data_IF_855744484348
#
_entry.id   IF_855744484348
#
_cell.length_a   1.000
_cell.length_b   1.000
_cell.length_c   1.000
_cell.angle_alpha   90.00
_cell.angle_beta   90.00
_cell.angle_gamma   90.00
#
_symmetry.space_group_name_H-M   'P 1'
#
loop_
_entity.id
_entity.type
_entity.pdbx_description
1 polymer ?
#
# COMPACT_ATOMS: atom_id res chain seq x y z
N UNK A 1 10.86 -16.87 17.98
CA UNK A 1 9.25 -16.13 17.73
C UNK A 1 9.30 -14.75 16.91
N UNK A 2 9.77 -13.99 18.07
CA UNK A 2 10.50 -12.53 17.29
C UNK A 2 11.25 -12.55 15.74
N UNK A 3 12.07 -13.67 15.56
CA UNK A 3 12.87 -13.62 14.56
C UNK A 3 11.80 -13.71 13.32
N UNK A 4 11.23 -14.80 13.00
CA UNK A 4 9.42 -14.64 12.56
C UNK A 4 8.89 -13.85 12.23
N UNK A 5 8.44 -12.85 13.13
CA UNK A 5 7.44 -12.18 12.96
C UNK A 5 8.62 -10.69 12.08
N UNK A 6 9.51 -10.96 12.36
CA UNK A 6 10.65 -9.40 12.11
C UNK A 6 10.76 -9.68 10.83
N UNK A 7 10.97 -11.13 10.08
CA UNK A 7 11.08 -11.42 8.72
C UNK A 7 9.85 -10.90 7.78
N UNK A 8 8.93 -11.87 8.56
CA UNK A 8 7.52 -11.24 7.62
C UNK A 8 7.06 -9.57 7.73
N UNK A 9 7.20 -9.37 8.96
CA UNK A 9 7.26 -7.86 8.97
C UNK A 9 8.27 -6.94 7.40
N UNK A 10 9.32 -7.43 7.43
CA UNK A 10 9.91 -7.00 6.24
C UNK A 10 9.54 -7.31 5.22
N UNK A 11 8.75 -8.46 4.84
CA UNK A 11 8.13 -9.28 3.55
C UNK A 11 6.96 -7.93 3.42
N UNK A 12 6.47 -7.85 4.72
CA UNK A 12 4.91 -7.43 3.99
C UNK A 12 5.32 -5.81 3.93
N UNK A 13 6.55 -5.30 4.82
CA UNK A 13 7.05 -3.71 4.15
C UNK A 13 7.20 -3.35 2.71
N UNK A 14 8.23 -4.31 2.21
CA UNK A 14 8.57 -4.49 0.60
C UNK A 14 7.53 -4.62 -0.30
N UNK A 15 6.59 -5.53 0.07
CA UNK A 15 5.62 -5.58 -0.81
C UNK A 15 4.63 -4.45 -0.57
N UNK A 16 4.29 -3.70 0.29
CA UNK A 16 3.33 -2.36 0.64
C UNK A 16 3.91 -1.53 -0.29
N UNK A 17 5.41 -1.40 -0.46
CA UNK A 17 6.23 -0.28 -0.73
C UNK A 17 6.00 -0.39 -2.36
N UNK A 18 6.29 -1.93 -2.66
CA UNK A 18 6.13 -2.35 -4.17
C UNK A 18 4.58 -1.97 -5.08
N UNK A 19 3.25 -1.94 -3.81
CA UNK A 19 2.14 -1.86 -4.44
C UNK A 19 2.00 0.21 -4.19
N UNK A 20 2.22 0.38 -3.34
CA UNK A 20 2.41 2.09 -3.62
C UNK A 20 3.04 2.58 -5.21
N UNK A 21 4.26 2.28 -5.26
CA UNK A 21 5.06 2.16 -6.94
C UNK A 21 4.06 2.20 -7.70
N UNK A 22 3.63 0.66 -7.37
CA UNK A 22 2.70 0.57 -8.71
C UNK A 22 1.52 1.44 -8.74
N UNK A 23 1.14 2.29 -8.23
CA UNK A 23 0.13 3.43 -8.54
C UNK A 23 0.51 4.73 -9.19
N UNK A 24 -0.16 4.65 -9.98
CA UNK A 24 0.33 5.70 -11.24
C UNK A 24 0.39 7.51 -10.10
N UNK A 25 2.00 7.59 -10.67
CA UNK A 25 1.95 8.88 -10.21
C UNK A 25 1.15 10.06 -11.14
N UNK A 26 0.19 10.09 -11.75
CA UNK A 26 -0.41 10.91 -12.55
C UNK A 26 -1.26 12.18 -11.22
N UNK A 27 -1.63 11.70 -10.29
CA UNK A 27 -2.49 12.57 -9.23
C UNK A 27 -1.48 12.95 -7.90
N UNK A 28 -0.30 12.80 -8.11
CA UNK A 28 0.55 13.01 -6.78
C UNK A 28 1.39 14.49 -6.90
N UNK A 29 0.65 15.18 -7.92
CA UNK A 29 1.35 16.62 -7.81
C UNK A 29 0.23 17.96 -8.35
N UNK A 30 0.44 18.80 -8.91
CA UNK A 30 -0.22 19.87 -8.70
C UNK A 30 -0.86 20.07 -10.14
N UNK A 31 -1.08 18.83 -10.99
CA UNK A 31 -2.04 18.57 -11.82
C UNK A 31 -3.11 17.37 -11.21
N UNK A 32 -2.93 17.39 -9.85
CA UNK A 32 -4.31 16.58 -9.11
C UNK A 32 -5.00 17.81 -8.50
N UNK A 33 -4.20 19.10 -8.61
CA UNK A 33 -5.16 19.84 -7.63
C UNK A 33 -6.06 20.97 -8.41
N UNK A 34 -5.99 20.48 -9.58
CA UNK A 34 -6.91 21.28 -11.06
C UNK A 34 -7.76 19.91 -11.34
N UNK A 35 -8.81 20.28 -12.18
CA UNK A 35 -9.83 19.39 -12.92
C UNK A 35 -9.11 18.93 -14.30
N UNK A 36 -8.25 17.83 -13.88
CA UNK A 36 -8.25 16.58 -14.74
C UNK A 36 -9.20 15.85 -14.99
N UNK A 37 -9.67 16.03 -16.92
CA UNK A 37 -10.97 15.36 -16.71
C UNK A 37 -10.72 14.07 -17.04
N UNK A 38 -11.31 13.27 -15.80
CA UNK A 38 -10.89 11.92 -15.50
C UNK A 38 -10.84 10.98 -16.79
N UNK A 39 -9.95 10.59 -17.15
CA UNK A 39 -9.82 9.58 -18.69
C UNK A 39 -10.63 8.20 -17.84
N UNK A 40 -11.92 8.02 -18.88
CA UNK A 40 -12.99 7.19 -18.42
C UNK A 40 -12.67 5.69 -19.75
N UNK A 41 -11.32 5.27 -19.34
CA UNK A 41 -10.75 3.98 -20.19
C UNK A 41 -10.86 3.54 -19.18
N UNK A 42 -10.61 2.06 -20.01
CA UNK A 42 -10.75 0.67 -18.83
C UNK A 42 -9.88 -0.12 -17.55
N UNK A 43 -8.61 1.08 -17.78
CA UNK A 43 -7.45 1.17 -16.96
C UNK A 43 -8.22 1.41 -15.28
N UNK A 44 -9.73 1.79 -14.93
CA UNK A 44 -10.49 2.30 -13.74
C UNK A 44 -10.45 1.05 -12.83
N UNK A 45 -10.50 0.14 -13.42
CA UNK A 45 -10.61 -1.29 -12.82
C UNK A 45 -9.62 -2.06 -12.15
N UNK A 46 -8.30 -1.59 -12.96
CA UNK A 46 -6.71 -2.47 -12.25
C UNK A 46 -6.95 -1.51 -11.40
N UNK A 47 -6.60 -0.19 -11.56
CA UNK A 47 -5.95 1.09 -10.25
C UNK A 47 -6.82 0.81 -8.72
N UNK A 48 -8.67 0.47 -9.39
CA UNK A 48 -9.48 0.21 -7.90
C UNK A 48 -8.60 -0.92 -7.38
N UNK A 49 -8.61 -1.90 -8.14
CA UNK A 49 -8.33 -3.35 -6.96
C UNK A 49 -7.00 -3.10 -6.56
N UNK A 50 -6.42 -2.38 -7.50
CA UNK A 50 -4.71 -1.93 -6.91
C UNK A 50 -5.08 -1.41 -5.05
N UNK A 51 -5.47 -0.11 -5.70
CA UNK A 51 -5.95 0.45 -4.32
C UNK A 51 -6.55 -0.42 -3.67
N UNK A 52 -7.23 -1.41 -3.57
CA UNK A 52 -7.87 -2.17 -2.16
C UNK A 52 -6.80 -2.89 -2.34
N UNK A 53 -6.11 -3.82 -2.91
CA UNK A 53 -5.08 -5.04 -2.60
C UNK A 53 -4.27 -4.18 -1.45
N UNK A 54 -3.96 -2.66 -1.83
CA UNK A 54 -2.89 -2.03 -0.74
C UNK A 54 -3.50 -1.30 0.09
N UNK A 55 -4.98 -1.22 0.32
CA UNK A 55 -5.75 -1.05 1.83
C UNK A 55 -5.48 -2.25 2.75
N UNK A 56 -5.89 -3.37 2.08
CA UNK A 56 -5.79 -4.66 2.78
C UNK A 56 -4.55 -4.82 3.22
N UNK A 57 -3.18 -4.91 2.65
CA UNK A 57 -1.91 -4.56 2.61
C UNK A 57 -1.50 -4.19 3.74
N UNK A 58 -1.56 -3.11 3.99
CA UNK A 58 -1.57 -1.50 4.62
C UNK A 58 -2.06 -1.52 6.25
N UNK A 59 -3.36 -2.60 6.38
CA UNK A 59 -3.77 -2.65 7.54
C UNK A 59 -3.64 -4.42 8.00
N UNK A 60 -2.52 -4.98 7.12
CA UNK A 60 -1.71 -6.39 7.68
C UNK A 60 -0.75 -5.89 8.08
N UNK A 61 0.41 -4.56 7.39
CA UNK A 61 1.55 -3.98 8.09
C UNK A 61 1.20 -3.40 9.51
N UNK A 62 0.57 -2.83 9.56
CA UNK A 62 -0.02 -1.88 11.07
C UNK A 62 -0.17 -2.80 12.12
N UNK A 63 -1.07 -4.13 11.40
CA UNK A 63 -1.50 -5.19 12.74
C UNK A 63 0.25 -6.03 13.12
N UNK A 64 0.48 -6.14 12.08
CA UNK A 64 1.80 -6.84 12.52
C UNK A 64 2.81 -5.90 13.50
N UNK A 65 2.52 -4.74 12.77
CA UNK A 65 3.51 -3.21 13.96
C UNK A 65 3.41 -3.80 15.29
N UNK A 66 1.85 -3.84 15.36
CA UNK A 66 1.79 -3.83 16.99
C UNK A 66 1.94 -4.63 17.77
N UNK A 67 2.05 -6.23 17.05
CA UNK A 67 2.47 -7.25 17.15
C UNK A 67 3.67 -7.21 17.62
N UNK A 68 4.60 -7.08 16.60
CA UNK A 68 5.78 -6.78 16.81
C UNK A 68 6.36 -5.86 17.98
N UNK A 69 5.46 -4.59 18.40
CA UNK A 69 6.28 -3.96 19.57
C UNK A 69 5.41 -4.44 20.55
N UNK A 70 4.36 -5.49 20.84
CA UNK A 70 3.95 -6.11 21.71
C UNK A 70 5.43 -7.19 22.33
N UNK A 71 5.41 -7.88 21.27
CA UNK A 71 6.66 -9.04 21.25
C UNK A 71 7.93 -8.74 21.84
N UNK A 72 8.12 -7.16 21.90
CA UNK A 72 9.64 -6.89 21.67
C UNK A 72 9.49 -5.96 23.55
N UNK A 73 8.62 -5.81 24.19
CA UNK A 73 8.17 -5.12 25.07
C UNK A 73 7.89 -6.60 26.30
#
# INVERSE_FOLDING_TARGET
>A
MLQVVAVFHVLISLTLVGLVLMHSGRDAGMGGLGFTPASQGGTHIVERNLTRVTVVVGIVFFLNTIWLFHLLT
#
